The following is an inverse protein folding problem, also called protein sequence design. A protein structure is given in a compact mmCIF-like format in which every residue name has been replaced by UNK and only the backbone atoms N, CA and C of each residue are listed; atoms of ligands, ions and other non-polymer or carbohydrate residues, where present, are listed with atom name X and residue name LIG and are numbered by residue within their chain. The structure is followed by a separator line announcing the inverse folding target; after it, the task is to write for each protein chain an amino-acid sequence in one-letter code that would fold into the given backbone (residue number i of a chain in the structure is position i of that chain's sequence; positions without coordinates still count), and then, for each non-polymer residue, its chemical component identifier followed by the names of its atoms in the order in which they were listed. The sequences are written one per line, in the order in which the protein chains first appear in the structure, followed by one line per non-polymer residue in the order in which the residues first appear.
data_IF_392914788205
#
_entry.id   IF_392914788205
#
_cell.length_a   1.000
_cell.length_b   1.000
_cell.length_c   1.000
_cell.angle_alpha   90.00
_cell.angle_beta   90.00
_cell.angle_gamma   90.00
#
_symmetry.space_group_name_H-M   'P 1'
#
loop_
_entity.id
_entity.type
_entity.pdbx_description
1 polymer ?
#
# COMPACT_ATOMS: atom_id res chain seq x y z
N UNK A 1 11.28 -10.01 8.86
CA UNK A 1 11.02 -8.77 8.24
C UNK A 1 11.08 -7.41 9.22
N UNK A 2 11.61 -6.65 9.10
CA UNK A 2 11.45 -5.53 9.86
C UNK A 2 10.71 -4.44 9.25
N UNK A 3 10.15 -3.45 10.45
CA UNK A 3 8.94 -2.44 9.68
C UNK A 3 9.76 -1.37 9.43
N UNK A 4 9.45 -1.25 7.76
CA UNK A 4 9.55 0.55 7.01
C UNK A 4 8.67 1.67 6.75
N UNK A 5 9.48 2.19 7.56
CA UNK A 5 7.93 4.00 7.33
C UNK A 5 8.91 4.51 5.87
N UNK A 6 7.80 4.82 5.27
CA UNK A 6 7.88 5.71 3.93
C UNK A 6 7.21 6.27 4.10
N UNK A 7 8.03 7.94 3.80
CA UNK A 7 7.05 9.16 3.73
C UNK A 7 6.84 9.46 2.24
N UNK A 8 5.21 9.52 2.22
CA UNK A 8 4.99 9.72 0.65
C UNK A 8 5.30 11.40 -0.21
N UNK A 9 5.37 11.46 -1.57
CA UNK A 9 4.87 12.95 -1.57
C UNK A 9 3.70 13.10 -1.74
N UNK A 10 3.53 14.86 -2.00
CA UNK A 10 1.60 15.20 -2.17
C UNK A 10 1.25 14.94 -3.19
N UNK A 11 0.28 13.75 -3.03
CA UNK A 11 -0.72 12.62 -3.75
C UNK A 11 -1.86 12.97 -3.58
N UNK A 12 -2.67 13.52 -5.41
CA UNK A 12 -4.26 13.57 -5.03
C UNK A 12 -4.95 12.83 -4.71
N UNK A 13 -5.92 12.99 -3.99
CA UNK A 13 -7.09 11.41 -4.00
C UNK A 13 -8.03 11.17 -5.22
N UNK A 14 -8.37 10.69 -5.90
CA UNK A 14 -9.23 10.36 -6.59
C UNK A 14 -10.30 9.88 -5.93
N UNK A 15 -10.59 9.29 -5.28
CA UNK A 15 -11.78 8.74 -3.81
C UNK A 15 -11.40 7.76 -2.39
N UNK A 16 -12.49 8.01 -1.88
CA UNK A 16 -12.13 6.99 -0.46
C UNK A 16 -13.43 6.86 -0.15
N UNK A 17 -13.54 4.82 0.18
CA UNK A 17 -15.10 4.80 0.46
C UNK A 17 -14.55 4.30 1.79
N UNK A 18 -15.95 5.05 2.91
CA UNK A 18 -15.61 4.56 4.51
C UNK A 18 -16.14 3.64 4.25
N UNK A 19 -17.02 2.98 3.68
CA UNK A 19 -17.50 1.69 3.68
C UNK A 19 -16.30 0.40 4.14
N UNK A 20 -15.73 0.64 2.88
CA UNK A 20 -14.03 -0.32 3.20
C UNK A 20 -12.98 0.41 3.28
N UNK A 21 -13.11 1.29 4.02
CA UNK A 21 -11.78 2.36 3.92
C UNK A 21 -10.95 2.61 3.18
N UNK A 22 -11.38 2.44 1.77
CA UNK A 22 -9.83 2.28 0.73
C UNK A 22 -10.01 3.70 0.25
N UNK A 23 -8.68 4.38 0.41
CA UNK A 23 -8.46 5.65 -0.29
C UNK A 23 -7.37 4.97 -1.57
N UNK A 24 -7.82 5.49 -2.90
CA UNK A 24 -7.01 5.78 -3.79
C UNK A 24 -6.71 6.87 -3.98
N UNK A 25 -5.35 6.88 -4.41
CA UNK A 25 -4.43 7.87 -4.78
C UNK A 25 -4.02 7.81 -6.07
N UNK A 26 -3.91 9.48 -6.72
CA UNK A 26 -3.40 9.13 -8.10
C UNK A 26 -1.77 9.26 -8.12
N UNK A 27 -0.84 8.72 -8.38
CA UNK A 27 0.47 8.89 -8.57
C UNK A 27 1.33 9.41 -9.84
N UNK A 28 0.36 9.97 -11.00
CA UNK A 28 0.89 10.23 -12.47
C UNK A 28 1.67 11.06 -12.06
N UNK A 29 1.79 11.96 -11.02
CA UNK A 29 2.68 13.40 -11.30
C UNK A 29 3.33 13.16 -10.20
N UNK A 30 4.10 11.88 -10.10
CA UNK A 30 5.19 11.65 -9.04
C UNK A 30 5.47 10.06 -9.59
N UNK A 31 6.07 10.00 -10.89
CA UNK A 31 6.48 8.63 -11.06
C UNK A 31 7.85 8.12 -10.29
N UNK A 32 8.78 8.97 -9.86
CA UNK A 32 9.50 8.22 -9.20
C UNK A 32 9.04 7.57 -7.90
N UNK A 33 8.32 8.38 -7.20
CA UNK A 33 7.79 7.34 -6.01
C UNK A 33 6.76 6.31 -6.51
N UNK A 34 6.06 5.69 -7.76
CA UNK A 34 5.66 5.04 -8.48
C UNK A 34 6.77 3.50 -8.87
N UNK A 35 7.72 4.33 -8.78
CA UNK A 35 8.90 3.78 -9.69
C UNK A 35 9.18 2.46 -8.21
N UNK A 36 9.73 3.43 -6.96
CA UNK A 36 9.74 3.04 -5.99
C UNK A 36 8.89 1.93 -4.93
N UNK A 37 7.72 2.19 -5.30
CA UNK A 37 6.82 1.24 -4.99
C UNK A 37 6.68 -0.11 -6.17
N UNK A 38 6.58 -0.02 -7.12
CA UNK A 38 6.96 -1.30 -7.98
C UNK A 38 8.11 -2.24 -7.33
N UNK A 39 9.75 -1.60 -7.32
CA UNK A 39 10.92 -1.76 -7.11
C UNK A 39 10.75 -2.50 -5.98
N UNK A 40 9.68 -1.79 -4.94
CA UNK A 40 9.93 -2.38 -3.71
C UNK A 40 8.73 -4.50 -3.43
N UNK A 41 7.96 -4.15 -4.43
CA UNK A 41 7.16 -5.28 -5.18
C UNK A 41 8.57 -6.29 -5.61
N UNK A 42 8.94 -6.26 -6.78
CA UNK A 42 9.96 -6.80 -7.39
C UNK A 42 10.77 -7.57 -6.45
N UNK A 43 11.35 -6.89 -5.18
CA UNK A 43 12.57 -7.59 -4.56
C UNK A 43 11.85 -8.02 -3.65
N UNK A 44 10.32 -8.04 -2.94
CA UNK A 44 9.57 -9.05 -1.97
C UNK A 44 9.35 -10.17 -3.37
N UNK A 45 8.93 -10.19 -4.38
CA UNK A 45 8.67 -11.14 -5.18
C UNK A 45 10.19 -12.44 -5.33
N UNK A 46 11.17 -11.69 -5.57
CA UNK A 46 12.53 -11.98 -5.62
C UNK A 46 12.90 -13.05 -4.62
N UNK A 47 13.06 -11.92 -3.34
CA UNK A 47 13.00 -12.19 -2.18
C UNK A 47 12.15 -13.73 -1.58
N UNK A 48 11.05 -13.48 -1.57
CA UNK A 48 9.72 -14.69 -1.88
C UNK A 48 10.29 -16.00 -3.38
N UNK A 49 11.21 -15.60 -3.89
CA UNK A 49 11.59 -16.97 -5.25
C UNK A 49 12.07 -18.05 -4.32
N UNK A 50 13.47 -16.73 -3.94
CA UNK A 50 14.40 -17.12 -3.58
C UNK A 50 14.49 -18.53 -2.28
N UNK A 51 13.43 -17.74 -1.27
CA UNK A 51 13.47 -18.79 0.13
C UNK A 51 12.10 -19.08 -0.09
N UNK A 52 11.46 -19.61 -0.92
CA UNK A 52 10.21 -19.84 -0.94
C UNK A 52 9.97 -21.64 0.11
N UNK A 53 10.76 -22.09 -0.06
CA UNK A 53 11.01 -23.33 1.07
C UNK A 53 10.63 -22.94 2.43
N UNK A 54 10.87 -21.67 2.91
CA UNK A 54 11.10 -21.59 3.96
C UNK A 54 10.02 -20.82 4.31
N UNK A 55 9.34 -19.68 3.53
CA UNK A 55 8.61 -19.30 3.46
C UNK A 55 7.09 -19.69 2.98
N UNK A 56 6.97 -20.16 2.32
CA UNK A 56 5.93 -21.07 1.28
C UNK A 56 5.52 -22.24 1.63
N UNK A 57 6.51 -23.12 1.68
CA UNK A 57 7.28 -24.45 1.92
C UNK A 57 6.32 -24.74 0.71
N UNK A 58 7.35 -24.38 -0.45
CA UNK A 58 6.82 -24.55 -2.01
C UNK A 58 8.47 -24.83 -2.68
N UNK A 59 8.87 -25.35 -3.52
CA UNK A 59 9.95 -25.22 -3.98
C UNK A 59 10.16 -25.36 -5.93
N UNK A 60 8.59 -25.29 -6.04
CA UNK A 60 8.66 -25.06 -7.89
C UNK A 60 7.74 -23.92 -8.17
N UNK A 61 7.33 -22.88 -7.57
CA UNK A 61 7.22 -21.79 -7.52
C UNK A 61 7.91 -21.09 -8.60
N UNK A 62 7.49 -20.14 -9.93
CA UNK A 62 8.03 -19.54 -10.67
C UNK A 62 8.17 -18.15 -9.92
N UNK A 63 8.83 -17.57 -10.50
CA UNK A 63 8.75 -15.74 -10.05
C UNK A 63 7.71 -15.43 -10.73
N UNK A 64 7.08 -15.54 -11.91
CA UNK A 64 5.59 -15.41 -12.51
C UNK A 64 4.99 -16.08 -11.88
N UNK A 65 4.75 -16.82 -11.17
CA UNK A 65 3.65 -17.83 -10.50
C UNK A 65 3.24 -16.62 -8.96
N UNK A 66 4.45 -16.52 -8.30
CA UNK A 66 4.90 -15.71 -7.27
C UNK A 66 4.27 -13.88 -7.19
N UNK A 67 4.69 -13.59 -8.62
CA UNK A 67 3.86 -12.26 -8.76
C UNK A 67 2.43 -12.32 -8.85
N UNK A 68 1.57 -13.15 -9.39
CA UNK A 68 0.49 -13.75 -9.47
C UNK A 68 -0.32 -13.39 -8.17
N UNK A 69 0.53 -14.42 -7.06
CA UNK A 69 0.00 -14.24 -5.59
C UNK A 69 -0.36 -13.31 -4.87
N UNK A 70 0.47 -11.84 -4.84
CA UNK A 70 0.48 -10.52 -4.93
C UNK A 70 -0.99 -9.95 -4.44
N UNK A 71 -1.45 -9.42 -3.84
CA UNK A 71 -2.66 -8.05 -3.96
C UNK A 71 -1.63 -6.87 -3.89
N UNK A 72 -1.63 -6.37 -4.93
CA UNK A 72 -0.72 -5.01 -5.06
C UNK A 72 -1.60 -3.62 -4.23
N UNK A 73 -0.77 -2.82 -3.75
CA UNK A 73 -1.45 -1.66 -2.83
C UNK A 73 -1.38 -0.72 -4.29
N UNK A 74 -0.35 -0.72 -5.29
CA UNK A 74 -0.27 -0.72 -6.49
C UNK A 74 -0.51 -0.98 -7.39
N UNK A 75 -1.60 0.15 -8.90
CA UNK A 75 -1.71 -0.70 -9.87
C UNK A 75 -1.37 0.11 -10.81
N UNK A 76 -0.56 -0.25 -11.50
CA UNK A 76 0.60 1.44 -12.59
C UNK A 76 0.40 2.63 -12.01
N UNK A 77 -0.33 3.63 -12.13
CA UNK A 77 0.09 4.98 -11.06
C UNK A 77 -1.24 5.00 -10.01
N UNK A 78 -1.88 4.15 -9.29
CA UNK A 78 -3.42 4.10 -8.87
C UNK A 78 -2.66 3.13 -7.34
N UNK A 79 -2.49 4.10 -6.56
CA UNK A 79 -1.94 3.68 -5.17
C UNK A 79 -3.30 3.61 -4.06
N UNK A 80 -3.49 2.10 -3.78
CA UNK A 80 -4.42 1.67 -2.55
C UNK A 80 -4.00 1.88 -1.37
N UNK A 81 -4.90 2.42 -0.34
CA UNK A 81 -4.17 2.87 0.96
C UNK A 81 -5.71 2.21 1.68
N UNK A 82 -5.71 1.37 3.35
CA UNK A 82 -6.85 1.85 3.66
C UNK A 82 -6.68 2.42 5.29
N UNK A 83 -7.49 2.90 5.26
CA UNK A 83 -7.49 4.01 6.02
C UNK A 83 -9.02 4.07 7.20
N UNK A 84 -8.78 3.61 8.03
CA UNK A 84 -10.08 3.88 8.74
C UNK A 84 -10.86 5.47 8.69
N UNK A 85 -12.04 5.67 8.67
CA UNK A 85 -12.73 6.62 8.43
C UNK A 85 -12.85 8.00 9.22
N UNK A 86 -12.47 7.56 10.65
CA UNK A 86 -12.42 8.44 12.09
C UNK A 86 -10.87 8.68 11.83
N UNK A 87 -9.98 8.10 11.06
CA UNK A 87 -8.30 8.35 10.95
C UNK A 87 -8.33 10.18 11.25
N UNK A 88 -7.48 10.45 11.79
CA UNK A 88 -7.31 11.57 11.83
C UNK A 88 -6.24 12.47 10.97
N UNK A 89 -6.37 13.65 10.02
CA UNK A 89 -5.43 14.19 8.70
C UNK A 89 -5.37 15.61 9.31
N UNK A 90 -4.16 16.26 9.29
CA UNK A 90 -3.99 17.14 10.26
C UNK A 90 -3.47 18.21 8.75
N UNK A 91 -4.19 19.56 8.97
CA UNK A 91 -4.22 20.51 7.68
C UNK A 91 -3.80 21.17 8.07
N UNK A 92 -3.10 21.97 7.04
CA UNK A 92 -1.88 23.10 6.87
C UNK A 92 -1.91 24.09 7.72
N UNK A 93 -2.87 24.92 8.39
CA UNK A 93 -3.39 25.61 9.43
C UNK A 93 -3.33 25.37 10.89
N UNK A 94 -3.12 24.16 10.87
CA UNK A 94 -2.55 23.42 12.16
C UNK A 94 -3.85 22.39 12.66
N UNK A 95 -5.18 22.72 12.25
CA UNK A 95 -6.73 21.78 12.76
C UNK A 95 -6.44 20.62 11.85
N UNK A 96 -7.24 19.54 12.31
CA UNK A 96 -7.56 18.41 11.91
C UNK A 96 -8.94 17.82 11.18
N UNK A 97 -8.95 16.91 10.35
CA UNK A 97 -9.92 16.38 9.77
C UNK A 97 -10.00 14.96 9.91
N UNK A 98 -11.15 14.84 9.75
CA UNK A 98 -11.42 12.61 9.63
C UNK A 98 -10.95 12.23 7.98
N UNK A 99 -10.20 11.50 8.12
CA UNK A 99 -10.31 10.61 6.61
C UNK A 99 -11.48 10.71 5.61
N UNK A 100 -12.77 10.70 6.39
CA UNK A 100 -13.60 10.62 5.75
C UNK A 100 -14.28 12.03 5.27
N UNK A 101 -13.78 12.89 5.59
CA UNK A 101 -13.84 14.17 5.43
C UNK A 101 -13.34 15.12 4.12
N UNK A 102 -12.78 13.90 4.10
CA UNK A 102 -11.37 14.49 2.56
C UNK A 102 -12.58 14.22 1.66
N UNK A 103 -12.12 15.18 0.35
CA UNK A 103 -12.82 15.25 -0.59
C UNK A 103 -12.00 14.92 -1.73
N UNK A 104 -12.50 14.19 -3.05
CA UNK A 104 -11.40 14.26 -4.38
C UNK A 104 -10.83 15.36 -4.72
N UNK A 105 -9.68 15.14 -5.70
CA UNK A 105 -8.87 16.30 -5.55
C UNK A 105 -7.62 17.14 -4.47
N UNK A 106 -7.98 16.86 -3.25
CA UNK A 106 -7.38 17.32 -2.37
C UNK A 106 -5.71 16.53 -2.38
N UNK A 107 -4.96 16.95 -1.81
CA UNK A 107 -3.96 16.41 -2.22
C UNK A 107 -3.36 15.84 -0.72
N UNK A 108 -2.92 15.27 -0.32
CA UNK A 108 -2.09 14.67 0.96
C UNK A 108 -0.63 14.07 0.60
N UNK A 109 -0.23 14.46 1.79
CA UNK A 109 1.18 13.21 2.23
C UNK A 109 0.72 12.12 3.32
N UNK A 110 1.48 11.52 3.37
CA UNK A 110 1.56 10.67 4.23
C UNK A 110 2.67 9.90 4.55
N UNK A 111 2.62 8.77 6.07
CA UNK A 111 3.86 7.94 6.30
C UNK A 111 2.85 6.63 5.80
N UNK A 112 3.63 5.99 5.23
CA UNK A 112 2.93 4.38 5.18
C UNK A 112 4.23 3.13 6.15
N UNK A 113 3.31 2.90 7.11
CA UNK A 113 4.39 1.79 7.58
C UNK A 113 3.82 0.26 7.14
N UNK A 114 5.23 -0.42 6.37
CA UNK A 114 4.75 -1.64 5.97
C UNK A 114 5.59 -2.60 7.15
N UNK A 115 4.76 -3.37 7.27
CA UNK A 115 4.98 -4.37 8.83
C UNK A 115 4.80 -5.83 8.10
N UNK A 116 5.13 -6.29 6.79
CA UNK A 116 5.20 -7.61 6.32
C UNK A 116 4.74 -8.40 5.43
N UNK A 117 5.06 -9.33 5.15
CA UNK A 117 4.16 -9.73 4.46
C UNK A 117 3.64 -10.98 4.96
N UNK A 118 1.74 -11.81 4.66
CA UNK A 118 1.40 -12.68 5.31
C UNK A 118 0.81 -13.18 4.05
N UNK A 119 0.48 -14.77 4.39
CA UNK A 119 -0.34 -15.55 3.55
C UNK A 119 -1.42 -15.57 3.96
N UNK A 120 -2.37 -15.53 2.65
CA UNK A 120 -3.98 -15.97 3.19
C UNK A 120 -4.40 -16.63 2.15
N UNK A 121 -5.03 -17.58 3.23
CA UNK A 121 -5.76 -19.25 2.00
C UNK A 121 -7.13 -18.94 2.04
N UNK A 122 -7.38 -18.98 1.06
CA UNK A 122 -8.95 -18.68 0.29
C UNK A 122 -9.35 -19.87 -0.50
N UNK A 123 -10.68 -20.37 -0.20
CA UNK A 123 -11.44 -21.79 -1.31
C UNK A 123 -9.78 -22.44 -1.93
N UNK A 124 -8.25 -22.84 -0.97
CA UNK A 124 -7.40 -23.26 -1.64
C UNK A 124 -6.50 -22.93 -2.98
N UNK A 125 -7.21 -21.33 -2.71
CA UNK A 125 -5.89 -20.38 -3.36
C UNK A 125 -4.99 -19.99 -2.30
N UNK A 126 -4.03 -19.93 -3.06
CA UNK A 126 -2.77 -19.06 -1.57
C UNK A 126 -2.60 -17.77 -2.28
N UNK A 127 -2.98 -16.94 -1.62
CA UNK A 127 -2.79 -15.22 -1.88
C UNK A 127 -1.59 -14.88 -0.86
N UNK A 128 -0.76 -13.76 -1.23
CA UNK A 128 0.12 -13.02 -0.47
C UNK A 128 -0.11 -11.09 -0.14
N UNK A 129 -0.19 -10.68 1.00
CA UNK A 129 -0.31 -9.55 0.93
C UNK A 129 0.97 -8.22 2.05
N UNK A 130 0.93 -7.44 1.53
CA UNK A 130 1.80 -6.87 2.39
C UNK A 130 1.41 -5.56 2.93
N UNK A 131 1.12 -6.04 4.86
CA UNK A 131 0.36 -5.35 5.45
C UNK A 131 1.22 -4.04 5.80
N UNK A 132 0.63 -2.70 5.60
CA UNK A 132 0.76 -1.79 6.32
C UNK A 132 -0.08 -1.03 7.06
N UNK A 133 0.06 0.38 7.68
CA UNK A 133 -1.05 0.95 8.30
C UNK A 133 0.01 2.49 7.78
N UNK A 134 -0.81 3.83 8.29
CA UNK A 134 -0.91 5.08 7.54
C UNK A 134 -0.67 6.44 8.87
N UNK A 135 0.47 5.54 9.92
CA UNK A 135 0.43 6.59 11.12
C UNK A 135 0.44 7.94 11.40
N UNK A 136 0.53 8.47 10.06
CA UNK A 136 0.03 10.17 10.08
C UNK A 136 -0.40 10.36 8.83
N UNK A 137 -1.39 11.56 8.31
CA UNK A 137 -1.39 12.22 7.16
C UNK A 137 -1.70 13.28 7.35
N UNK A 138 -1.06 14.42 6.40
CA UNK A 138 -1.66 15.89 6.40
C UNK A 138 -1.81 16.23 5.24
N UNK A 139 -3.21 17.38 4.78
CA UNK A 139 -3.50 17.70 4.07
C UNK A 139 -2.48 18.86 3.51
N UNK A 140 -2.41 18.58 2.27
CA UNK A 140 -1.33 19.49 1.68
C UNK A 140 -2.35 21.26 1.20
#
# INVERSE_FOLDING_TARGET
FQDISILSPPMRIIDYNPENSRLRLDLTDQPAFSDKLHLLYENLIGTMYQYQHGFLHRDDLSLERIRRLFYYLIDGHTLSLYIYPNSIVKTATGGIKKMSDCQPNDKIRCVIRLHGVSQIMSKNDLRMRLHHSVPAIWLI
#
